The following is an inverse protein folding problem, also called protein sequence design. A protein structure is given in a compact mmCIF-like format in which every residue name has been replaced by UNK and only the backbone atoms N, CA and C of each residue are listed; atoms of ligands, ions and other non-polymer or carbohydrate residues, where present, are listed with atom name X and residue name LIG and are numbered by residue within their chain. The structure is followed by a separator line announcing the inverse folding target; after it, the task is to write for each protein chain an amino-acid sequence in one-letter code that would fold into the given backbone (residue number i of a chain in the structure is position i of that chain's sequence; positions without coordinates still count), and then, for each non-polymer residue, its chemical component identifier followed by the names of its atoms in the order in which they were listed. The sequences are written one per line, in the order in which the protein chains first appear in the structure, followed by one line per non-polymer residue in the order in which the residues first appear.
data_IF_795024929652
#
_entry.id   IF_795024929652
#
_cell.length_a   1.000
_cell.length_b   1.000
_cell.length_c   1.000
_cell.angle_alpha   90.00
_cell.angle_beta   90.00
_cell.angle_gamma   90.00
#
_symmetry.space_group_name_H-M   'P 1'
#
loop_
_entity.id
_entity.type
_entity.pdbx_description
1 polymer ?
#
# COMPACT_ATOMS: atom_id res chain seq x y z
N UNK A 1 14.12 12.86 23.72
CA UNK A 1 13.31 11.98 22.85
C UNK A 1 14.15 12.51 21.37
N UNK A 2 14.33 11.60 20.77
CA UNK A 2 14.36 11.48 19.42
C UNK A 2 13.64 11.30 18.41
N UNK A 3 13.22 12.50 17.50
CA UNK A 3 12.25 12.76 16.49
C UNK A 3 13.06 12.24 15.21
N UNK A 4 12.75 11.31 14.54
CA UNK A 4 13.40 10.62 13.67
C UNK A 4 12.19 12.00 12.49
N UNK A 5 13.60 12.47 11.27
CA UNK A 5 12.32 13.37 10.44
C UNK A 5 12.61 11.79 9.37
N UNK A 6 11.21 11.41 9.43
CA UNK A 6 10.57 10.50 8.25
C UNK A 6 10.20 11.60 7.26
N UNK A 7 10.70 11.20 6.13
CA UNK A 7 10.31 12.22 4.66
C UNK A 7 9.12 10.50 4.44
N UNK A 8 8.24 11.29 3.97
CA UNK A 8 6.89 10.10 3.86
C UNK A 8 6.30 10.67 2.57
N UNK A 9 6.31 10.12 1.48
CA UNK A 9 5.49 10.66 0.22
C UNK A 9 4.08 10.07 0.29
N UNK A 10 2.91 10.35 0.23
CA UNK A 10 1.49 10.03 0.28
C UNK A 10 1.02 10.07 -1.15
N UNK A 11 0.80 9.08 -1.86
CA UNK A 11 0.28 8.37 -3.38
C UNK A 11 -1.37 7.91 -2.82
N UNK A 12 -2.31 9.07 -3.27
CA UNK A 12 -3.38 8.81 -3.67
C UNK A 12 -3.82 7.73 -4.87
N UNK A 13 -4.14 6.81 -4.11
CA UNK A 13 -4.68 5.43 -5.20
C UNK A 13 -6.27 5.83 -5.39
N UNK A 14 -6.85 5.74 -6.62
CA UNK A 14 -8.12 5.34 -7.23
C UNK A 14 -8.43 4.18 -7.60
N UNK A 15 -9.40 3.50 -6.72
CA UNK A 15 -10.32 2.36 -6.82
C UNK A 15 -10.93 2.43 -8.25
N UNK A 16 -10.37 1.67 -9.68
CA UNK A 16 -10.79 1.64 -10.97
C UNK A 16 -11.31 0.50 -10.52
N UNK A 17 -11.09 -0.47 -10.15
CA UNK A 17 -11.96 -1.95 -10.27
C UNK A 17 -12.70 -1.59 -10.16
N UNK A 18 -13.71 -1.51 -8.85
CA UNK A 18 -14.37 -1.19 -7.92
C UNK A 18 -16.01 0.27 -8.57
N UNK A 19 -14.99 1.17 -9.51
CA UNK A 19 -15.38 2.37 -9.47
C UNK A 19 -14.97 3.28 -8.52
N UNK A 20 -14.90 4.55 -9.17
CA UNK A 20 -14.84 5.95 -8.51
C UNK A 20 -15.52 6.22 -7.33
N UNK A 21 -16.63 5.78 -7.08
CA UNK A 21 -16.86 6.65 -6.17
C UNK A 21 -16.75 5.29 -4.87
N UNK A 22 -15.80 4.50 -4.67
CA UNK A 22 -15.50 3.46 -3.71
C UNK A 22 -14.65 3.51 -3.35
N UNK A 23 -14.56 4.32 -1.54
CA UNK A 23 -13.42 5.40 -1.40
C UNK A 23 -12.76 4.33 -0.31
N UNK A 24 -13.11 2.90 0.32
CA UNK A 24 -12.65 1.98 0.71
C UNK A 24 -11.31 1.47 0.07
N UNK A 25 -10.17 1.01 0.72
CA UNK A 25 -9.27 0.56 0.93
C UNK A 25 -9.40 -0.49 0.66
N UNK A 26 -10.49 -1.81 1.54
CA UNK A 26 -10.46 -3.14 1.37
C UNK A 26 -10.86 -3.57 0.11
N UNK A 27 -11.21 -2.38 -0.66
CA UNK A 27 -11.62 -2.78 -2.46
C UNK A 27 -10.39 -2.76 -3.58
N UNK A 28 -9.55 -1.99 -2.91
CA UNK A 28 -7.99 -1.86 -3.82
C UNK A 28 -7.94 -3.08 -4.41
N UNK A 29 -7.41 -3.26 -5.30
CA UNK A 29 -6.18 -4.27 -6.41
C UNK A 29 -5.20 -4.18 -6.37
N UNK A 30 -4.24 -5.07 -6.99
CA UNK A 30 -2.93 -5.08 -7.22
C UNK A 30 -2.64 -4.19 -8.35
N UNK A 31 -3.99 -3.94 -9.30
CA UNK A 31 -3.67 -3.70 -10.89
C UNK A 31 -4.43 -1.66 -10.58
N UNK A 32 -4.46 -1.40 -9.38
CA UNK A 32 -5.04 -0.25 -9.05
C UNK A 32 -4.15 0.44 -8.20
N UNK A 33 -3.04 -0.29 -7.66
CA UNK A 33 -1.78 0.07 -7.39
C UNK A 33 -0.55 0.23 -8.10
N UNK A 34 -0.73 -0.16 -8.74
CA UNK A 34 0.53 -0.93 -9.98
C UNK A 34 -0.15 0.39 -10.94
N UNK A 35 -1.36 0.66 -11.55
CA UNK A 35 -1.37 1.93 -12.09
C UNK A 35 -1.47 3.39 -11.56
N UNK A 36 -1.46 3.23 -10.16
CA UNK A 36 -1.41 4.78 -10.09
C UNK A 36 0.25 5.10 -9.33
N UNK A 37 0.67 3.73 -9.18
CA UNK A 37 2.41 4.03 -8.57
C UNK A 37 3.73 3.84 -9.21
N UNK A 38 3.14 3.14 -10.70
CA UNK A 38 4.30 2.99 -11.71
C UNK A 38 5.06 4.37 -12.72
N UNK A 39 6.40 4.15 -12.53
CA UNK A 39 6.80 5.29 -12.91
C UNK A 39 6.92 6.33 -12.14
N UNK A 40 6.48 6.41 -10.58
CA UNK A 40 6.72 7.52 -9.74
C UNK A 40 8.15 6.61 -8.83
N UNK A 41 8.65 7.98 -8.16
CA UNK A 41 9.56 7.72 -6.85
C UNK A 41 9.08 7.43 -5.94
N UNK A 42 8.78 5.66 -5.68
CA UNK A 42 8.64 4.89 -4.32
C UNK A 42 9.69 4.92 -3.04
N UNK A 43 10.65 5.30 -3.43
CA UNK A 43 11.71 5.30 -1.74
C UNK A 43 12.22 3.86 -1.90
N UNK A 44 12.54 3.49 -1.06
CA UNK A 44 12.94 2.22 -0.67
C UNK A 44 11.71 1.30 0.19
N UNK A 45 10.56 1.83 0.39
CA UNK A 45 9.84 0.82 0.12
C UNK A 45 8.02 1.37 0.41
N UNK A 46 7.32 0.24 -0.26
CA UNK A 46 5.91 0.54 -0.79
C UNK A 46 4.91 0.32 0.85
N UNK A 47 4.41 0.95 1.61
CA UNK A 47 3.49 0.48 2.82
C UNK A 47 2.50 0.35 2.01
N UNK A 48 1.31 -0.64 2.15
CA UNK A 48 -0.30 -0.60 1.93
C UNK A 48 -0.77 -1.14 2.88
N UNK A 49 -2.16 -0.29 3.08
CA UNK A 49 -3.10 -1.27 4.04
C UNK A 49 -3.18 -2.62 3.82
N UNK A 50 -3.08 -3.88 4.43
CA UNK A 50 -3.15 -5.03 4.77
C UNK A 50 -4.65 -5.12 4.39
N UNK A 51 -5.63 -4.72 4.57
CA UNK A 51 -7.05 -4.75 4.17
C UNK A 51 -7.27 -4.88 2.65
N UNK A 52 -6.79 -4.29 1.78
CA UNK A 52 -6.58 -4.53 0.52
C UNK A 52 -6.16 -5.73 0.29
N UNK A 53 -5.15 -6.51 0.89
CA UNK A 53 -5.38 -8.10 0.38
C UNK A 53 -6.60 -8.66 0.86
N UNK A 54 -6.95 -10.19 0.32
CA UNK A 54 -7.66 -10.72 0.97
C UNK A 54 -7.97 -11.67 2.35
N UNK A 55 -8.82 -11.97 3.15
CA UNK A 55 -8.87 -12.68 4.27
C UNK A 55 -7.27 -13.71 4.45
N UNK A 56 -7.19 -14.46 3.46
CA UNK A 56 -5.75 -15.30 3.79
C UNK A 56 -4.56 -14.22 3.46
N UNK A 57 -4.97 -12.98 3.49
CA UNK A 57 -3.14 -12.15 3.15
C UNK A 57 -2.48 -12.41 2.28
N UNK A 58 -2.37 -13.22 0.94
CA UNK A 58 -1.48 -13.70 0.35
C UNK A 58 -1.47 -13.02 -0.92
N UNK A 59 -2.98 -12.74 -1.14
CA UNK A 59 -3.58 -11.96 -2.63
C UNK A 59 -4.57 -10.76 -2.32
N UNK A 60 -4.26 -10.00 -3.20
CA UNK A 60 -5.66 -9.20 -3.50
C UNK A 60 -6.85 -9.42 -4.30
N UNK A 61 -7.70 -8.66 -4.20
CA UNK A 61 -9.08 -9.27 -4.77
C UNK A 61 -8.72 -9.42 -5.96
N UNK A 62 -7.96 -9.14 -7.52
CA UNK A 62 -7.75 -9.22 -8.80
C UNK A 62 -6.65 -10.52 -8.90
N UNK A 63 -6.69 -11.24 -7.50
CA UNK A 63 -5.41 -12.64 -7.67
C UNK A 63 -3.62 -12.36 -7.74
N UNK A 64 -3.72 -11.09 -7.84
CA UNK A 64 -2.37 -10.68 -7.54
C UNK A 64 -1.72 -10.66 -6.73
N UNK A 65 -0.48 -10.97 -6.37
CA UNK A 65 0.05 -11.07 -5.10
C UNK A 65 1.24 -10.14 -4.54
N UNK A 66 1.36 -9.96 -3.70
CA UNK A 66 2.26 -8.24 -3.06
C UNK A 66 3.50 -8.74 -3.65
N UNK A 67 4.23 -10.07 -3.85
CA UNK A 67 5.47 -10.40 -4.82
C UNK A 67 5.24 -9.93 -6.08
N UNK A 68 4.36 -10.20 -6.48
CA UNK A 68 3.95 -9.96 -8.24
C UNK A 68 4.09 -8.11 -8.25
N UNK A 69 3.88 -7.79 -7.41
CA UNK A 69 3.27 -5.90 -7.28
C UNK A 69 4.97 -5.50 -7.21
N UNK A 70 5.17 -5.75 -5.82
CA UNK A 70 6.47 -5.70 -6.02
C UNK A 70 7.63 -5.77 -6.79
N UNK A 71 7.77 -6.41 -8.07
CA UNK A 71 8.35 -6.53 -9.25
C UNK A 71 8.28 -6.16 -9.80
N UNK A 72 7.00 -5.06 -10.10
CA UNK A 72 7.14 -4.67 -10.86
C UNK A 72 6.93 -3.16 -10.66
N UNK A 73 7.04 -2.87 -9.51
CA UNK A 73 7.27 -1.50 -8.85
C UNK A 73 8.72 -1.09 -8.46
N UNK A 74 9.36 -2.49 -8.22
CA UNK A 74 11.14 -2.07 -8.13
C UNK A 74 11.14 -2.12 -6.41
N UNK A 75 10.40 -1.65 -5.65
CA UNK A 75 10.10 -1.90 -4.37
C UNK A 75 9.74 -2.56 -3.85
N UNK A 76 9.79 -3.23 -2.16
CA UNK A 76 9.47 -3.85 -1.01
C UNK A 76 8.01 -3.83 -0.75
N UNK A 77 7.27 -4.10 -1.14
CA UNK A 77 5.30 -3.96 -0.90
C UNK A 77 5.44 -5.03 1.02
N UNK A 78 4.74 -3.86 1.44
CA UNK A 78 5.03 -4.08 3.05
C UNK A 78 3.17 -3.96 3.37
N UNK A 79 2.45 -4.71 3.62
CA UNK A 79 1.48 -5.05 3.93
C UNK A 79 0.89 -4.38 5.43
N UNK A 80 0.35 -3.28 6.10
CA UNK A 80 0.52 -2.71 7.15
C UNK A 80 -1.09 -3.33 7.49
N UNK A 81 -0.91 -3.18 9.08
CA UNK A 81 -2.54 -3.62 9.58
C UNK A 81 -3.07 -2.32 9.98
N UNK A 82 -4.27 -2.10 9.32
CA UNK A 82 -5.10 -0.75 9.86
C UNK A 82 -5.71 -0.85 11.35
N UNK A 83 -4.65 -0.62 11.96
CA UNK A 83 -4.76 -0.14 13.11
C UNK A 83 -3.90 1.42 13.37
N UNK A 84 -4.66 2.54 13.14
CA UNK A 84 -4.60 4.09 13.14
C UNK A 84 -3.50 4.43 13.93
N UNK A 85 -2.94 3.39 15.38
CA UNK A 85 -2.21 3.87 16.33
C UNK A 85 -0.19 3.20 15.57
N UNK A 86 -1.10 1.87 15.18
CA UNK A 86 0.25 1.63 14.34
C UNK A 86 1.24 2.27 13.35
N UNK A 87 0.21 2.72 12.19
CA UNK A 87 0.17 3.18 11.44
C UNK A 87 1.46 4.93 11.60
N UNK A 88 0.68 5.43 12.84
CA UNK A 88 1.54 6.76 13.58
C UNK A 88 2.36 5.88 14.53
N UNK A 89 2.62 4.74 14.62
CA UNK A 89 3.71 4.24 15.77
C UNK A 89 5.03 3.79 14.72
N UNK A 90 4.48 3.57 13.63
CA UNK A 90 5.66 2.94 12.82
C UNK A 90 6.64 3.88 12.45
N UNK A 91 5.74 5.16 11.97
CA UNK A 91 6.13 6.18 11.39
C UNK A 91 6.99 7.17 12.74
N UNK A 92 6.79 6.54 14.00
CA UNK A 92 7.98 7.60 14.86
C UNK A 92 9.08 6.83 15.41
N UNK A 93 9.43 5.49 14.91
CA UNK A 93 9.95 4.93 15.71
C UNK A 93 11.58 4.49 13.92
N UNK A 94 10.91 4.70 12.93
CA UNK A 94 11.86 4.55 12.08
C UNK A 94 13.38 5.90 11.75
#
# INVERSE_FOLDING_TARGET
KKCYTLDCQVFPIKNHFFGDTVTVAGLLTGSDYLAALQGKELGEALYIPAVSLRFERDRFLDDMTPEALSKQLGVPVIPIENDGVEFVTALAQS
#
